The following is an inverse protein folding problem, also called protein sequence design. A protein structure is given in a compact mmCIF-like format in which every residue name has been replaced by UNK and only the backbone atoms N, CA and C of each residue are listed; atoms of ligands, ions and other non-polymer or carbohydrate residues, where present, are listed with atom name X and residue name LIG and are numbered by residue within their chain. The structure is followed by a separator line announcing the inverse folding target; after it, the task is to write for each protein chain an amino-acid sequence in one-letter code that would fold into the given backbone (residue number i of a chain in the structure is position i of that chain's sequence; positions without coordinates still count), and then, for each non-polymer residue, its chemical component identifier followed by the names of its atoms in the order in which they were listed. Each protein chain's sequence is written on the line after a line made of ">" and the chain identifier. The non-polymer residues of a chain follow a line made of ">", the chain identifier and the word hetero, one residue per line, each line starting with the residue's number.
data_IF_460341988711
#
_entry.id   IF_460341988711
#
_cell.length_a   1.000
_cell.length_b   1.000
_cell.length_c   1.000
_cell.angle_alpha   90.00
_cell.angle_beta   90.00
_cell.angle_gamma   90.00
#
_symmetry.space_group_name_H-M   'P 1'
#
loop_
_entity.id
_entity.type
_entity.pdbx_description
1 polymer ?
#
# COMPACT_ATOMS: atom_id res chain seq x y z
N UNK A 1 -18.01 20.26 19.99
CA UNK A 1 -17.64 21.16 19.98
C UNK A 1 -18.97 22.33 18.68
N UNK A 2 -19.05 23.86 20.13
CA UNK A 2 -19.87 24.45 19.02
C UNK A 2 -18.99 25.29 18.09
N UNK A 3 -19.41 25.61 17.09
CA UNK A 3 -18.99 26.32 15.77
C UNK A 3 -19.51 27.92 16.15
N UNK A 4 -19.32 29.09 15.83
CA UNK A 4 -19.77 30.15 15.24
C UNK A 4 -19.72 31.20 14.23
N UNK A 5 -20.45 32.20 13.97
CA UNK A 5 -19.67 33.06 13.32
C UNK A 5 -18.60 33.75 13.09
N UNK A 6 -17.98 34.07 12.61
CA UNK A 6 -16.48 35.16 12.77
C UNK A 6 -17.58 36.34 13.28
N UNK A 7 -17.27 37.06 13.84
CA UNK A 7 -17.35 38.42 14.52
C UNK A 7 -16.64 39.74 13.15
N UNK A 8 -17.02 41.09 13.24
CA UNK A 8 -16.60 41.82 12.34
C UNK A 8 -15.26 42.25 12.57
N UNK A 9 -14.84 42.09 13.99
CA UNK A 9 -13.64 42.66 14.42
C UNK A 9 -12.29 41.53 14.21
N UNK A 10 -13.26 40.03 13.73
CA UNK A 10 -12.11 39.62 13.71
C UNK A 10 -11.80 38.96 11.99
N UNK A 11 -13.05 39.42 11.18
CA UNK A 11 -13.38 39.41 9.92
C UNK A 11 -12.37 41.04 9.43
N UNK A 12 -12.37 42.00 10.09
CA UNK A 12 -11.59 43.16 9.70
C UNK A 12 -9.85 42.92 10.36
N UNK A 13 -9.65 41.66 11.47
CA UNK A 13 -8.42 41.43 11.56
C UNK A 13 -7.48 40.03 10.67
N UNK A 14 -8.52 39.36 9.92
CA UNK A 14 -8.16 38.31 8.66
C UNK A 14 -8.17 39.66 7.41
N UNK A 15 -8.77 40.23 7.24
CA UNK A 15 -8.51 41.43 6.27
C UNK A 15 -7.51 41.94 6.18
N UNK A 16 -6.82 42.25 7.43
CA UNK A 16 -5.54 42.87 7.70
C UNK A 16 -4.61 41.93 7.78
N UNK A 17 -4.78 41.19 7.97
CA UNK A 17 -3.82 40.04 7.62
C UNK A 17 -3.22 39.26 6.30
N UNK A 18 -3.94 39.90 4.94
CA UNK A 18 -4.64 39.47 4.05
C UNK A 18 -4.80 38.62 3.63
N UNK A 19 -6.14 37.96 4.49
CA UNK A 19 -6.69 37.21 4.04
C UNK A 19 -7.48 37.60 3.31
N UNK A 20 -8.57 36.90 2.87
CA UNK A 20 -9.75 37.24 1.84
C UNK A 20 -10.64 35.95 1.73
N UNK A 21 -12.33 35.98 1.75
CA UNK A 21 -13.12 34.86 1.63
C UNK A 21 -14.29 34.80 0.88
N UNK A 22 -14.99 34.44 -0.28
CA UNK A 22 -15.91 34.27 -1.07
C UNK A 22 -17.28 35.13 -0.42
N UNK A 23 -17.33 34.39 0.84
CA UNK A 23 -18.34 34.67 1.45
C UNK A 23 -18.04 34.81 3.26
N UNK A 24 -17.81 35.86 4.00
CA UNK A 24 -17.59 35.18 5.78
C UNK A 24 -18.41 34.63 5.88
N UNK A 25 -19.56 34.60 6.10
CA UNK A 25 -21.29 33.61 6.27
C UNK A 25 -20.88 32.27 5.84
N UNK A 26 -19.55 31.92 5.17
CA UNK A 26 -19.77 30.59 4.85
C UNK A 26 -18.56 30.00 5.71
N UNK A 27 -17.78 31.35 6.68
CA UNK A 27 -16.41 30.54 7.67
C UNK A 27 -16.94 30.49 8.60
N UNK A 28 -16.98 29.53 9.62
CA UNK A 28 -17.25 29.79 11.16
C UNK A 28 -15.82 29.07 11.51
N UNK A 29 -15.73 29.65 12.90
CA UNK A 29 -14.49 29.63 13.96
C UNK A 29 -15.21 28.56 15.57
N UNK A 30 -14.48 28.02 15.64
CA UNK A 30 -14.94 27.31 17.16
C UNK A 30 -14.97 28.24 18.30
N UNK A 31 -15.91 28.25 19.08
CA UNK A 31 -16.61 29.40 20.12
C UNK A 31 -15.43 29.60 20.73
N UNK A 32 -14.12 28.82 21.51
CA UNK A 32 -13.56 29.23 22.31
C UNK A 32 -11.62 28.93 21.77
N UNK A 33 -11.46 29.68 21.57
CA UNK A 33 -9.78 29.72 21.65
C UNK A 33 -9.47 29.82 19.71
N UNK A 34 -10.10 30.40 19.10
CA UNK A 34 -9.91 30.69 17.78
C UNK A 34 -9.33 32.18 18.16
N UNK A 35 -7.93 32.71 17.23
CA UNK A 35 -7.61 33.49 17.07
C UNK A 35 -6.87 34.03 15.33
N UNK A 36 -7.80 35.02 15.36
CA UNK A 36 -7.78 35.55 14.18
C UNK A 36 -6.49 35.68 12.99
N UNK A 37 -5.86 36.10 14.49
CA UNK A 37 -3.76 37.18 14.34
C UNK A 37 -3.01 35.71 13.78
N UNK A 38 -3.71 34.07 14.11
CA UNK A 38 -2.62 33.24 13.47
C UNK A 38 -3.11 32.64 12.40
N UNK A 39 -4.36 33.93 11.39
CA UNK A 39 -4.49 33.02 10.42
C UNK A 39 -3.94 34.50 8.97
N UNK A 40 -3.09 34.08 7.82
CA UNK A 40 -2.09 35.02 7.16
C UNK A 40 -2.42 35.00 5.88
N UNK A 41 -3.08 35.45 5.06
CA UNK A 41 -2.73 35.48 3.40
C UNK A 41 -3.30 34.26 3.41
N UNK A 42 -4.60 34.03 3.21
CA UNK A 42 -5.72 32.57 3.35
C UNK A 42 -6.53 32.93 2.71
N UNK A 43 -6.66 32.33 1.72
CA UNK A 43 -8.45 32.54 0.96
C UNK A 43 -9.22 31.90 1.25
N UNK A 44 -10.20 31.88 1.30
CA UNK A 44 -11.54 30.81 2.07
C UNK A 44 -12.49 30.68 0.92
N UNK A 45 -13.37 29.31 0.50
CA UNK A 45 -14.08 29.39 -0.23
C UNK A 45 -14.71 28.02 -0.04
N UNK A 46 -16.67 27.91 -0.41
CA UNK A 46 -17.23 27.51 -0.12
C UNK A 46 -17.45 27.22 1.65
N UNK A 47 -17.80 26.11 1.99
CA UNK A 47 -18.14 25.69 3.39
C UNK A 47 -16.53 25.65 4.25
N UNK A 48 -16.64 26.50 5.32
CA UNK A 48 -14.74 26.62 5.80
C UNK A 48 -15.44 26.05 7.24
N UNK A 49 -15.00 25.41 7.87
CA UNK A 49 -15.26 25.17 9.23
C UNK A 49 -13.13 25.11 9.78
N UNK A 50 -13.47 26.21 11.45
CA UNK A 50 -11.83 26.33 11.90
C UNK A 50 -11.94 25.73 13.37
N UNK A 51 -11.03 25.08 13.64
CA UNK A 51 -10.86 24.94 15.10
C UNK A 51 -10.18 26.05 16.26
N UNK A 52 -9.71 25.54 17.03
CA UNK A 52 -9.31 26.25 18.19
C UNK A 52 -7.59 26.42 17.95
N UNK A 53 -6.74 27.31 17.96
CA UNK A 53 -5.08 27.45 18.39
C UNK A 53 -4.89 27.03 16.58
N UNK A 54 -5.68 27.28 15.68
CA UNK A 54 -5.44 27.29 14.37
C UNK A 54 -4.10 27.83 13.70
N UNK A 55 -2.76 27.61 12.62
CA UNK A 55 -2.05 28.47 12.30
C UNK A 55 -2.00 28.30 11.18
N UNK A 56 -2.38 29.14 10.12
CA UNK A 56 -2.50 28.90 8.58
C UNK A 56 -2.22 29.99 8.00
N UNK A 57 -1.33 29.36 7.14
CA UNK A 57 -0.70 30.61 5.99
C UNK A 57 -0.01 30.27 4.88
N UNK A 58 -0.58 31.25 3.82
CA UNK A 58 -0.08 31.13 2.67
C UNK A 58 -0.90 30.13 1.82
N UNK A 59 -2.15 29.87 1.80
CA UNK A 59 -3.40 29.13 1.56
C UNK A 59 -4.25 29.41 1.07
N UNK A 60 -4.80 28.18 -0.40
CA UNK A 60 -6.54 28.56 -0.82
C UNK A 60 -6.99 27.20 0.27
N UNK A 61 -7.86 27.81 1.02
CA UNK A 61 -8.85 26.80 1.58
C UNK A 61 -10.44 26.52 0.95
N UNK A 62 -10.88 25.52 0.29
CA UNK A 62 -11.94 25.46 -0.42
C UNK A 62 -12.96 23.82 0.93
N UNK A 63 -14.21 24.43 0.91
CA UNK A 63 -14.90 23.09 1.12
C UNK A 63 -14.28 22.01 2.64
N UNK A 64 -13.52 22.98 3.51
CA UNK A 64 -12.67 21.96 4.63
C UNK A 64 -13.17 22.18 5.99
N UNK A 65 -13.03 21.01 7.00
CA UNK A 65 -13.16 21.21 8.28
C UNK A 65 -11.88 21.02 8.77
N UNK A 66 -10.95 22.42 9.68
CA UNK A 66 -9.67 22.33 10.00
C UNK A 66 -10.28 22.16 11.19
N UNK A 67 -8.93 20.81 12.11
CA UNK A 67 -9.55 20.37 13.99
C UNK A 67 -8.86 21.43 14.45
N UNK A 68 -8.18 21.40 15.57
CA UNK A 68 -7.61 22.09 16.56
C UNK A 68 -6.28 21.94 16.45
N UNK A 69 -5.61 22.65 16.78
CA UNK A 69 -4.49 22.98 16.89
C UNK A 69 -3.41 22.34 15.49
N UNK A 70 -4.03 22.74 14.49
CA UNK A 70 -3.73 22.54 13.01
C UNK A 70 -3.12 23.61 12.53
N UNK A 71 -1.65 23.16 12.06
CA UNK A 71 -0.76 24.09 11.19
C UNK A 71 -0.93 23.82 9.57
N UNK A 72 -1.15 24.38 8.74
CA UNK A 72 -1.49 24.55 7.19
C UNK A 72 -0.66 25.98 6.88
N UNK A 73 0.59 25.38 6.01
CA UNK A 73 1.32 26.83 5.41
C UNK A 73 2.00 26.25 4.37
N UNK A 74 1.59 27.47 3.07
CA UNK A 74 2.51 27.21 1.87
C UNK A 74 1.66 26.36 1.23
N UNK A 75 -0.02 26.19 0.79
CA UNK A 75 -0.44 25.41 0.03
C UNK A 75 -0.41 26.30 -1.33
N UNK A 76 0.39 26.10 -2.25
CA UNK A 76 0.21 26.52 -3.43
C UNK A 76 -0.58 26.61 -4.49
N UNK A 77 -1.28 25.38 -4.63
CA UNK A 77 -2.67 25.84 -5.43
C UNK A 77 -3.74 26.00 -4.59
N UNK A 78 -4.27 24.65 -3.87
CA UNK A 78 -5.65 24.83 -3.12
C UNK A 78 -5.85 23.57 -2.71
N UNK A 79 -6.13 23.63 -1.14
CA UNK A 79 -6.36 22.31 0.19
C UNK A 79 -7.70 22.73 -0.27
N UNK A 80 -8.79 21.10 -0.77
CA UNK A 80 -9.91 21.35 -1.12
C UNK A 80 -10.64 19.93 -0.71
N UNK A 81 -12.09 20.33 0.08
CA UNK A 81 -12.75 18.61 0.17
C UNK A 81 -12.23 17.67 1.39
N UNK A 82 -11.06 18.86 2.31
CA UNK A 82 -10.84 17.30 3.50
C UNK A 82 -11.74 17.84 4.97
N UNK A 83 -11.94 16.88 5.63
CA UNK A 83 -11.34 17.03 6.70
C UNK A 83 -10.51 16.55 7.99
N UNK A 84 -9.89 17.73 8.36
CA UNK A 84 -8.16 17.35 9.16
C UNK A 84 -8.32 17.65 10.35
N UNK A 85 -7.73 16.27 11.00
CA UNK A 85 -7.49 16.14 12.15
C UNK A 85 -6.70 17.38 13.24
N UNK A 86 -7.57 16.76 13.97
CA UNK A 86 -6.54 17.69 15.41
C UNK A 86 -4.94 17.52 15.46
N UNK A 87 -4.24 18.56 15.68
CA UNK A 87 -2.75 18.71 15.45
C UNK A 87 -1.54 18.28 14.01
N UNK A 88 -2.77 18.20 13.36
CA UNK A 88 -2.30 17.86 11.51
C UNK A 88 -1.41 19.24 11.65
N UNK A 89 -0.50 18.65 10.29
CA UNK A 89 0.86 19.10 9.65
C UNK A 89 0.63 19.28 8.40
N UNK A 90 -0.02 20.16 7.81
CA UNK A 90 0.03 20.69 6.49
C UNK A 90 1.36 21.55 5.70
N UNK A 91 2.04 21.30 5.02
CA UNK A 91 2.97 22.38 4.75
C UNK A 91 4.20 22.14 3.39
N UNK A 92 3.77 23.23 2.75
CA UNK A 92 4.64 22.97 1.09
C UNK A 92 3.87 21.92 0.38
N UNK A 93 3.05 22.25 0.05
CA UNK A 93 2.07 21.26 -0.67
C UNK A 93 1.63 22.09 -2.15
N UNK A 94 1.64 21.72 -2.79
CA UNK A 94 1.45 21.75 -4.23
C UNK A 94 -0.51 21.83 -4.77
N UNK A 95 -1.10 21.03 -4.38
CA UNK A 95 -2.64 21.00 -4.47
C UNK A 95 -2.70 19.72 -3.60
N UNK A 96 -3.92 19.75 -2.78
CA UNK A 96 -4.30 18.80 -1.81
C UNK A 96 -6.27 19.18 -2.41
N UNK A 97 -6.88 17.81 -3.18
CA UNK A 97 -7.84 17.80 -3.28
C UNK A 97 -8.78 16.36 -2.84
N UNK A 98 -9.99 16.46 -2.51
CA UNK A 98 -10.83 15.41 -2.36
C UNK A 98 -12.23 15.96 -3.31
N UNK A 99 -12.59 14.81 -3.67
CA UNK A 99 -13.88 15.12 -4.68
C UNK A 99 -15.05 13.57 -3.84
N UNK A 100 -15.88 14.73 -3.43
CA UNK A 100 -17.17 13.72 -3.04
C UNK A 100 -17.66 12.47 -4.44
N UNK A 101 -17.79 11.39 -3.37
CA UNK A 101 -18.05 10.67 -4.60
C UNK A 101 -16.78 9.72 -5.03
N UNK A 102 -15.47 10.09 -4.34
CA UNK A 102 -14.40 9.12 -4.42
C UNK A 102 -14.48 8.57 -3.57
N UNK A 103 -14.00 6.68 -3.45
CA UNK A 103 -13.77 5.65 -2.92
C UNK A 103 -12.22 5.93 -2.30
N UNK A 104 -11.12 6.70 -2.69
CA UNK A 104 -10.30 6.48 -2.18
C UNK A 104 -9.26 5.32 -2.30
N UNK A 105 -9.34 4.59 -3.46
CA UNK A 105 -9.35 3.44 -3.82
C UNK A 105 -9.42 1.92 -3.59
N UNK A 106 -10.49 2.01 -2.74
CA UNK A 106 -11.55 1.15 -1.86
C UNK A 106 -12.26 0.64 -3.34
N UNK A 107 -12.46 -0.55 -3.69
CA UNK A 107 -13.14 -1.21 -4.51
C UNK A 107 -11.94 -1.18 -6.04
N UNK A 108 -10.83 -0.80 -6.01
CA UNK A 108 -10.32 -0.35 -7.22
C UNK A 108 -10.26 -2.15 -7.71
N UNK A 109 -10.11 -2.44 -9.17
CA UNK A 109 -10.01 -3.81 -9.04
C UNK A 109 -8.96 -4.33 -9.51
N UNK A 110 -8.05 -5.12 -9.13
CA UNK A 110 -6.05 -5.24 -9.27
C UNK A 110 -6.28 -6.60 -9.93
N UNK A 111 -5.42 -7.10 -10.78
CA UNK A 111 -5.22 -7.88 -11.96
C UNK A 111 -3.90 -8.50 -11.40
N UNK A 112 -4.21 -9.48 -10.11
CA UNK A 112 -3.37 -10.14 -9.10
C UNK A 112 -3.03 -11.36 -9.99
N UNK A 113 -1.86 -11.72 -9.93
CA UNK A 113 -1.33 -13.58 -10.46
C UNK A 113 -2.00 -13.58 -11.99
N UNK A 114 -2.42 -13.12 -12.49
CA UNK A 114 -2.84 -12.97 -13.84
C UNK A 114 -2.98 -11.64 -14.74
N UNK A 115 -1.64 -11.31 -15.56
CA UNK A 115 -1.97 -10.04 -15.84
C UNK A 115 -2.73 -9.50 -16.77
N UNK A 116 -3.39 -10.39 -17.51
CA UNK A 116 -4.66 -10.48 -18.85
C UNK A 116 -6.16 -10.22 -17.72
N UNK A 117 -5.99 -9.98 -16.30
CA UNK A 117 -7.13 -9.84 -15.52
C UNK A 117 -7.80 -11.32 -15.87
N UNK A 118 -9.47 -11.09 -15.75
CA UNK A 118 -10.47 -12.09 -15.19
C UNK A 118 -10.34 -12.81 -14.26
N UNK A 119 -9.43 -12.64 -13.36
CA UNK A 119 -9.36 -13.27 -12.09
C UNK A 119 -9.18 -11.79 -10.92
N UNK A 120 -9.46 -10.52 -11.15
CA UNK A 120 -9.67 -9.71 -10.57
C UNK A 120 -10.38 -9.59 -9.41
N UNK A 121 -9.71 -9.20 -8.08
CA UNK A 121 -10.37 -8.63 -6.78
C UNK A 121 -10.31 -6.98 -6.49
N UNK A 122 -11.32 -6.81 -5.90
CA UNK A 122 -11.34 -5.27 -5.31
C UNK A 122 -10.21 -5.29 -4.39
N UNK A 123 -9.54 -4.19 -4.01
CA UNK A 123 -8.93 -3.43 -2.81
C UNK A 123 -9.84 -2.66 -1.63
N UNK A 124 -9.68 -3.19 -0.77
CA UNK A 124 -10.43 -2.79 0.62
C UNK A 124 -9.38 -2.34 1.56
N UNK A 125 -10.02 -1.67 2.51
CA UNK A 125 -9.36 -0.88 3.82
C UNK A 125 -8.79 -2.48 4.58
N UNK A 126 -9.58 -3.69 4.55
CA UNK A 126 -9.31 -5.00 5.52
C UNK A 126 -9.14 -5.49 4.81
N UNK A 127 -8.26 -5.44 3.54
CA UNK A 127 -7.64 -6.79 2.96
C UNK A 127 -6.79 -7.49 3.56
N UNK A 128 -6.46 -8.94 3.88
CA UNK A 128 -5.55 -9.53 4.23
C UNK A 128 -5.25 -10.40 3.42
N UNK A 129 -4.19 -11.42 3.44
CA UNK A 129 -3.18 -12.32 2.53
C UNK A 129 -4.32 -13.35 2.99
N UNK A 130 -4.71 -13.89 3.50
CA UNK A 130 -5.99 -15.07 3.55
C UNK A 130 -7.19 -14.72 2.99
N UNK A 131 -7.73 -13.76 3.22
CA UNK A 131 -9.02 -13.48 2.17
C UNK A 131 -8.77 -12.87 0.50
N UNK A 132 -7.48 -12.48 0.29
CA UNK A 132 -6.74 -12.54 -0.78
C UNK A 132 -6.73 -13.79 -1.59
N UNK A 133 -5.84 -14.43 -0.51
CA UNK A 133 -5.62 -15.97 -1.20
C UNK A 133 -7.19 -16.94 -1.55
N UNK A 134 -8.03 -16.54 -1.26
CA UNK A 134 -9.04 -17.16 -1.17
C UNK A 134 -9.77 -16.67 -2.62
N UNK A 135 -10.02 -15.06 -2.02
CA UNK A 135 -10.56 -14.60 -3.69
C UNK A 135 -9.60 -14.91 -5.03
N UNK A 136 -8.74 -15.04 -5.35
CA UNK A 136 -7.26 -14.91 -6.16
C UNK A 136 -7.42 -16.42 -6.45
N UNK A 137 -7.49 -17.53 -5.73
CA UNK A 137 -6.80 -19.05 -5.93
C UNK A 137 -8.28 -19.78 -5.64
N UNK A 138 -9.46 -19.22 -4.92
CA UNK A 138 -10.68 -20.49 -4.64
C UNK A 138 -11.63 -19.90 -5.83
N UNK A 139 -11.40 -19.20 -6.96
CA UNK A 139 -12.20 -18.98 -8.01
C UNK A 139 -13.48 -19.97 -7.93
N UNK A 140 -13.34 -20.93 -7.74
CA UNK A 140 -14.67 -22.45 -8.10
C UNK A 140 -15.67 -21.90 -6.74
N UNK A 141 -15.58 -21.60 -5.68
CA UNK A 141 -16.30 -21.22 -4.29
C UNK A 141 -17.12 -19.30 -4.90
N UNK A 142 -18.14 -19.56 -5.90
CA UNK A 142 -18.15 -18.90 -6.41
C UNK A 142 -19.50 -17.55 -5.70
N UNK A 143 -20.17 -18.89 -4.37
CA UNK A 143 -21.20 -17.49 -3.54
C UNK A 143 -20.69 -16.88 -2.92
N UNK A 144 -19.03 -17.58 -2.34
CA UNK A 144 -18.68 -16.69 -0.99
C UNK A 144 -18.05 -15.40 -2.05
N UNK A 145 -17.45 -15.52 -2.91
CA UNK A 145 -16.57 -14.61 -3.72
C UNK A 145 -18.11 -13.26 -3.90
N UNK A 146 -19.29 -14.04 -4.39
CA UNK A 146 -19.76 -12.97 -4.74
C UNK A 146 -20.61 -12.30 -3.61
N UNK A 147 -20.67 -12.61 -2.19
CA UNK A 147 -20.99 -12.07 -0.98
C UNK A 147 -19.84 -11.47 -1.10
N UNK A 148 -18.57 -11.67 -0.70
CA UNK A 148 -17.80 -11.16 -0.23
C UNK A 148 -17.27 -9.68 -1.13
N UNK A 149 -17.12 -9.39 -2.70
CA UNK A 149 -17.18 -8.43 -3.63
C UNK A 149 -18.46 -7.63 -3.33
N UNK A 150 -19.78 -8.22 -2.98
CA UNK A 150 -21.00 -7.24 -2.67
C UNK A 150 -20.26 -6.73 -1.26
N UNK A 151 -19.81 -7.15 -0.43
CA UNK A 151 -19.69 -6.45 1.11
C UNK A 151 -18.69 -5.37 0.53
N UNK A 152 -17.27 -5.60 0.18
CA UNK A 152 -16.62 -4.88 -0.78
C UNK A 152 -16.83 -3.29 -1.36
N UNK A 153 -17.84 -3.71 -2.39
CA UNK A 153 -18.29 -2.85 -2.56
C UNK A 153 -19.25 -1.99 -2.25
N UNK A 154 -20.13 -2.47 -1.76
CA UNK A 154 -20.87 -1.42 -0.31
C UNK A 154 -20.21 -0.79 0.92
N UNK A 155 -19.21 -1.27 1.34
CA UNK A 155 -17.62 -0.65 1.51
C UNK A 155 -16.87 0.69 1.20
N UNK A 156 -16.71 0.05 -0.15
CA UNK A 156 -16.56 1.44 -1.17
C UNK A 156 -17.97 2.46 -1.65
N UNK A 157 -19.04 2.24 -1.32
CA UNK A 157 -19.94 3.02 -1.50
C UNK A 157 -19.84 3.50 -0.24
N UNK A 158 -19.97 3.17 0.90
CA UNK A 158 -19.93 3.77 2.14
C UNK A 158 -19.15 5.10 1.94
N UNK A 159 -17.81 4.61 1.57
CA UNK A 159 -16.49 5.92 1.57
C UNK A 159 -17.13 7.29 0.16
N UNK A 160 -17.20 6.75 -0.69
CA UNK A 160 -18.00 8.05 -1.94
C UNK A 160 -18.70 8.62 -1.14
N UNK A 161 -20.05 7.71 0.38
CA UNK A 161 -21.10 8.95 0.31
C UNK A 161 -20.26 9.66 1.31
N UNK A 162 -19.00 9.66 1.64
CA UNK A 162 -18.70 10.85 2.29
C UNK A 162 -18.40 11.97 1.47
N UNK A 163 -18.96 13.30 2.42
CA UNK A 163 -18.49 14.42 1.80
C UNK A 163 -17.25 15.09 1.76
N UNK A 164 -16.18 14.24 2.68
CA UNK A 164 -14.82 14.83 2.44
C UNK A 164 -14.33 14.13 2.73
N UNK A 165 -12.82 14.17 2.06
CA UNK A 165 -11.29 13.14 2.58
C UNK A 165 -11.07 13.43 3.68
N UNK A 166 -10.45 12.63 4.07
CA UNK A 166 -9.56 12.68 5.63
C UNK A 166 -8.11 12.69 5.89
N UNK A 167 -7.86 13.79 6.92
CA UNK A 167 -6.54 13.49 7.56
C UNK A 167 -6.94 13.73 8.94
N UNK A 168 -6.09 12.35 9.17
CA UNK A 168 -5.78 11.61 10.42
C UNK A 168 -5.07 12.43 11.88
N UNK A 169 -5.87 13.02 13.12
CA UNK A 169 -4.74 13.48 14.05
C UNK A 169 -3.57 13.11 14.23
N UNK A 170 -2.45 14.24 14.45
CA UNK A 170 -1.40 14.64 14.37
C UNK A 170 -0.51 13.45 12.93
N UNK A 171 -1.19 13.88 11.62
CA UNK A 171 -0.35 13.66 10.38
C UNK A 171 0.24 14.59 9.52
N UNK A 172 1.61 13.99 9.32
CA UNK A 172 2.01 15.08 9.26
C UNK A 172 2.51 14.80 7.33
N UNK A 173 2.02 15.72 6.38
CA UNK A 173 2.22 16.10 4.97
C UNK A 173 2.94 17.16 4.86
N UNK A 174 4.14 17.18 3.97
CA UNK A 174 5.17 17.91 3.98
C UNK A 174 5.58 17.87 2.54
N UNK A 175 6.29 18.83 1.62
CA UNK A 175 6.83 19.06 0.61
C UNK A 175 6.40 18.09 -0.57
N UNK A 176 5.02 17.82 -0.67
CA UNK A 176 4.01 17.59 -1.48
C UNK A 176 4.27 17.52 -2.38
N UNK A 177 4.19 17.36 -3.97
CA UNK A 177 3.54 17.44 -5.48
C UNK A 177 2.00 17.61 -5.48
N UNK A 178 1.52 16.62 -5.61
CA UNK A 178 -0.07 16.73 -5.92
C UNK A 178 -0.90 15.19 -4.92
N UNK A 179 -1.62 15.76 -4.20
CA UNK A 179 -2.50 15.01 -3.42
C UNK A 179 -4.26 15.28 -3.74
N UNK A 180 -4.51 13.81 -4.32
CA UNK A 180 -5.62 13.50 -4.85
C UNK A 180 -6.52 12.47 -4.26
N UNK A 181 -8.03 12.92 -3.90
CA UNK A 181 -8.72 11.57 -3.36
C UNK A 181 -8.03 10.71 -2.90
N UNK A 182 -7.25 11.20 -1.84
CA UNK A 182 -6.06 10.26 -0.94
C UNK A 182 -6.95 10.54 0.78
N UNK A 183 -7.50 9.24 1.81
CA UNK A 183 -7.34 9.25 2.57
C UNK A 183 -6.01 8.89 3.52
N UNK A 184 -5.68 10.02 4.31
CA UNK A 184 -4.44 9.59 5.51
C UNK A 184 -5.11 9.46 6.65
N UNK A 185 -4.35 8.57 7.52
CA UNK A 185 -4.44 8.03 8.62
C UNK A 185 -4.02 8.52 9.77
N UNK A 186 -4.46 8.38 11.04
CA UNK A 186 -3.76 8.98 12.19
C UNK A 186 -2.10 8.43 12.31
N UNK A 187 -1.75 9.88 12.85
CA UNK A 187 -0.01 9.77 12.72
C UNK A 187 0.42 9.67 11.26
N UNK A 188 0.06 9.28 10.44
CA UNK A 188 0.45 9.15 8.90
C UNK A 188 1.56 10.48 8.69
N UNK A 189 2.84 9.87 8.33
CA UNK A 189 4.02 10.62 7.72
C UNK A 189 3.84 10.93 6.31
N UNK A 190 3.72 11.69 5.11
CA UNK A 190 3.81 12.21 4.33
C UNK A 190 4.78 12.82 3.75
N UNK A 191 6.19 12.64 3.55
CA UNK A 191 7.25 13.50 3.18
C UNK A 191 7.86 13.67 1.49
N UNK A 192 7.44 14.80 1.09
CA UNK A 192 8.30 14.75 -0.28
C UNK A 192 7.16 14.00 -1.63
N UNK A 193 6.05 13.65 -1.18
CA UNK A 193 5.77 12.73 -2.22
C UNK A 193 5.73 13.32 -3.61
N UNK A 194 5.75 13.00 -4.53
CA UNK A 194 4.94 13.51 -6.30
C UNK A 194 4.13 13.38 -6.41
N UNK A 195 3.77 12.43 -6.24
CA UNK A 195 2.18 12.49 -6.77
C UNK A 195 0.86 10.90 -6.00
N UNK A 196 0.09 11.67 -5.18
CA UNK A 196 -0.79 10.54 -4.54
C UNK A 196 -2.12 10.44 -5.29
N UNK A 197 -2.57 9.86 -5.80
CA UNK A 197 -3.89 9.78 -6.54
C UNK A 197 -4.95 8.29 -6.27
N UNK A 198 -6.42 8.93 -5.90
CA UNK A 198 -7.25 7.97 -5.47
C UNK A 198 -6.51 6.61 -4.49
N UNK A 199 -6.65 7.13 -3.09
CA UNK A 199 -5.77 5.73 -2.44
C UNK A 199 -6.19 6.10 -1.15
N UNK A 200 -5.81 5.01 0.16
CA UNK A 200 -5.56 5.39 1.36
C UNK A 200 -5.17 4.71 2.09
N UNK A 201 -4.24 5.70 2.83
CA UNK A 201 -3.03 5.29 3.44
C UNK A 201 -3.39 4.91 5.05
N UNK A 202 -3.72 4.20 5.16
CA UNK A 202 -3.86 3.87 7.03
C UNK A 202 -2.79 3.67 7.95
N UNK A 203 -3.17 4.31 8.56
CA UNK A 203 -1.87 4.90 9.81
C UNK A 203 -2.54 4.84 11.16
N UNK A 204 -1.55 4.25 12.37
CA UNK A 204 -2.25 4.38 13.58
C UNK A 204 -1.11 5.14 14.51
N UNK A 205 -0.82 5.37 15.94
CA UNK A 205 -0.27 6.23 16.37
C UNK A 205 1.30 4.74 16.44
N UNK A 206 0.15 3.80 16.69
CA UNK A 206 1.19 2.30 17.88
C UNK A 206 2.12 1.60 16.07
N UNK A 207 1.25 1.99 15.15
CA UNK A 207 2.32 1.66 13.47
C UNK A 207 1.70 2.52 12.37
N UNK A 208 2.42 3.91 12.58
CA UNK A 208 2.40 4.92 11.63
C UNK A 208 2.97 4.73 10.41
N UNK A 209 2.06 4.54 9.47
CA UNK A 209 2.29 4.32 7.91
C UNK A 209 3.31 6.10 7.29
N UNK A 210 4.48 5.64 6.38
CA UNK A 210 4.78 6.45 6.08
C UNK A 210 5.03 6.08 4.53
N UNK A 211 4.90 7.27 3.95
CA UNK A 211 5.27 7.89 2.40
C UNK A 211 6.27 8.48 2.47
N UNK A 212 7.61 8.57 1.40
CA UNK A 212 8.83 9.38 1.10
C UNK A 212 8.74 9.97 0.16
N UNK A 213 10.06 10.62 0.09
CA UNK A 213 10.40 11.39 -1.33
C UNK A 213 10.26 10.70 -2.66
N UNK A 214 9.68 11.60 -3.41
CA UNK A 214 9.67 11.04 -4.75
C UNK A 214 8.76 10.01 -5.25
N UNK A 215 8.00 9.37 -4.10
CA UNK A 215 7.00 8.31 -4.29
C UNK A 215 5.60 8.68 -5.31
N UNK A 216 5.21 7.92 -6.03
CA UNK A 216 4.49 8.10 -7.01
C UNK A 216 3.51 6.76 -6.49
N UNK A 217 2.37 7.25 -6.31
CA UNK A 217 0.97 6.32 -6.00
C UNK A 217 -0.06 6.64 -6.47
N UNK A 218 -0.72 5.43 -7.34
CA UNK A 218 -2.47 5.53 -7.65
C UNK A 218 -2.95 3.77 -7.46
N UNK A 219 -4.06 4.51 -6.81
CA UNK A 219 -5.57 3.65 -6.93
C UNK A 219 -4.21 2.75 -5.97
N UNK A 220 -4.56 3.14 -4.86
CA UNK A 220 -3.36 1.71 -3.85
C UNK A 220 -4.26 2.31 -2.22
N UNK A 221 -3.69 1.45 -1.46
CA UNK A 221 -4.19 0.91 -0.55
C UNK A 221 -2.47 0.26 0.90
N UNK A 222 -2.07 1.43 1.54
CA UNK A 222 -1.11 1.06 2.63
C UNK A 222 -1.82 0.83 3.68
N UNK A 223 -1.51 -0.69 4.40
CA UNK A 223 -2.05 -1.24 5.57
C UNK A 223 -1.14 -0.30 6.65
N UNK A 224 -1.45 -0.22 8.20
CA UNK A 224 -0.55 -0.06 8.72
C UNK A 224 0.65 -0.02 9.17
N UNK A 225 1.83 0.87 9.65
CA UNK A 225 3.24 0.33 9.37
C UNK A 225 3.78 0.31 8.16
N UNK A 226 3.17 0.20 6.95
CA UNK A 226 3.53 0.34 5.97
C UNK A 226 4.23 1.29 5.30
N UNK A 227 5.35 1.32 4.64
CA UNK A 227 7.06 2.10 4.28
C UNK A 227 6.68 2.40 2.90
N UNK A 228 6.38 2.98 1.86
CA UNK A 228 6.89 3.24 0.36
C UNK A 228 7.25 4.30 0.31
N UNK A 229 8.66 4.73 0.01
CA UNK A 229 9.74 5.60 -0.19
C UNK A 229 11.31 5.36 -1.24
N UNK A 230 11.42 6.68 -0.95
CA UNK A 230 12.84 6.39 -1.82
C UNK A 230 12.40 6.37 -3.40
N UNK A 231 11.52 7.31 -3.73
CA UNK A 231 11.35 6.92 -5.34
C UNK A 231 10.48 6.00 -6.00
N UNK A 232 9.73 5.13 -4.95
CA UNK A 232 8.73 4.01 -5.51
C UNK A 232 7.83 4.43 -5.86
N UNK A 233 7.14 3.53 -6.51
CA UNK A 233 5.94 3.29 -7.70
C UNK A 233 5.20 2.58 -7.53
N UNK A 234 4.07 2.49 -6.98
CA UNK A 234 2.90 1.61 -6.92
C UNK A 234 1.81 2.15 -7.52
N UNK A 235 0.89 1.03 -8.11
CA UNK A 235 -0.01 1.22 -9.28
C UNK A 235 -1.18 0.44 -8.97
N UNK A 236 -2.52 0.21 -8.50
CA UNK A 236 -3.30 -0.85 -8.45
C UNK A 236 -2.84 -1.65 -7.16
N UNK A 237 -2.07 -1.11 -6.02
CA UNK A 237 -1.59 -2.04 -5.33
C UNK A 237 -2.09 -1.97 -3.94
N UNK A 238 -2.28 -3.27 -3.18
CA UNK A 238 -2.36 -3.32 -1.57
C UNK A 238 -0.70 -3.36 -0.94
N UNK A 239 -0.39 -2.67 -0.39
CA UNK A 239 0.75 -2.36 0.51
C UNK A 239 1.16 -3.01 1.83
N UNK A 240 0.71 -4.35 2.38
CA UNK A 240 0.51 -4.94 4.08
C UNK A 240 1.18 -4.19 5.03
N UNK A 241 0.78 -4.63 6.13
CA UNK A 241 1.71 -4.59 7.90
C UNK A 241 2.84 -4.17 7.61
N UNK A 242 3.84 -3.63 7.76
CA UNK A 242 5.14 -3.78 8.04
C UNK A 242 5.77 -4.05 7.06
N UNK A 243 5.10 -3.90 5.76
CA UNK A 243 6.01 -4.32 4.31
C UNK A 243 6.34 -2.81 4.57
N UNK A 244 7.74 -3.04 3.46
CA UNK A 244 8.50 -2.42 2.69
C UNK A 244 8.51 -1.93 1.53
N UNK A 245 8.13 -1.07 0.78
CA UNK A 245 8.42 -0.97 -0.89
C UNK A 245 9.70 0.64 -1.16
N UNK A 246 10.93 0.82 -1.39
CA UNK A 246 11.73 1.30 -1.22
C UNK A 246 13.03 1.42 -2.67
N UNK A 247 13.62 2.28 -2.78
CA UNK A 247 14.83 2.42 -3.49
C UNK A 247 14.59 2.32 -5.05
N UNK A 248 13.43 2.77 -5.73
CA UNK A 248 12.83 2.88 -7.00
C UNK A 248 11.98 1.38 -7.45
N UNK A 249 11.65 0.62 -6.59
CA UNK A 249 10.97 -0.57 -6.65
C UNK A 249 9.70 0.06 -7.29
N UNK A 250 9.07 -0.52 -8.54
CA UNK A 250 8.05 -0.53 -9.39
C UNK A 250 6.81 -1.80 -9.48
N UNK A 251 6.12 -1.54 -8.53
CA UNK A 251 4.58 -2.54 -8.60
C UNK A 251 3.39 -1.96 -8.74
N UNK A 252 3.16 -2.82 -9.82
CA UNK A 252 1.63 -2.85 -10.77
C UNK A 252 0.91 -4.10 -10.74
N UNK A 253 -0.56 -3.63 -10.38
CA UNK A 253 -1.37 -4.66 -10.13
C UNK A 253 -1.21 -5.91 -8.92
N UNK A 254 -0.64 -5.71 -8.01
CA UNK A 254 0.00 -5.91 -6.89
C UNK A 254 -0.38 -6.48 -5.83
N UNK A 255 -0.20 -7.53 -4.75
CA UNK A 255 -1.09 -7.41 -3.53
C UNK A 255 0.42 -7.84 -2.93
N UNK A 256 1.02 -6.99 -2.04
CA UNK A 256 2.09 -6.96 -0.92
C UNK A 256 1.82 -7.25 0.54
N UNK A 257 2.10 -8.16 0.96
CA UNK A 257 1.36 -8.77 2.23
C UNK A 257 2.37 -8.31 3.34
N UNK A 258 2.07 -8.82 4.92
CA UNK A 258 2.86 -8.07 5.64
C UNK A 258 4.38 -8.59 5.36
N UNK A 259 5.24 -7.56 6.00
CA UNK A 259 6.39 -7.75 6.31
C UNK A 259 7.53 -8.36 5.21
N UNK A 260 6.57 -7.69 3.52
CA UNK A 260 7.71 -8.20 2.16
C UNK A 260 8.38 -6.96 2.92
N UNK A 261 9.51 -7.41 1.64
CA UNK A 261 10.50 -6.16 1.42
C UNK A 261 10.79 -6.20 -0.10
N UNK A 262 10.39 -4.97 -0.52
CA UNK A 262 10.66 -4.71 -1.92
C UNK A 262 11.68 -3.75 -2.54
N UNK A 263 12.45 -3.30 -3.48
CA UNK A 263 13.62 -2.55 -3.33
C UNK A 263 14.26 -3.14 -4.84
N UNK A 264 14.61 -2.22 -5.63
CA UNK A 264 15.38 -1.91 -6.51
C UNK A 264 15.09 -3.44 -8.03
N UNK A 265 13.28 -3.63 -7.62
CA UNK A 265 13.12 -4.53 -9.10
C UNK A 265 12.04 -4.00 -9.27
N UNK A 266 11.33 -4.83 -10.32
CA UNK A 266 9.72 -4.99 -10.60
C UNK A 266 8.67 -5.59 -10.41
N UNK A 267 7.39 -5.46 -10.16
CA UNK A 267 6.60 -6.61 -9.86
C UNK A 267 5.03 -5.88 -10.63
N UNK A 268 4.74 -7.15 -11.21
CA UNK A 268 3.45 -6.72 -11.78
C UNK A 268 2.45 -8.23 -11.76
N UNK A 269 1.39 -7.68 -11.81
CA UNK A 269 0.33 -9.01 -11.40
C UNK A 269 1.13 -9.74 -10.43
N UNK A 270 1.68 -9.51 -9.15
CA UNK A 270 2.09 -10.41 -8.20
C UNK A 270 1.17 -10.55 -6.89
N UNK A 271 0.78 -11.75 -6.24
CA UNK A 271 0.50 -12.03 -4.93
C UNK A 271 1.75 -12.36 -4.28
N UNK A 272 1.77 -11.58 -3.45
CA UNK A 272 3.24 -11.55 -2.53
C UNK A 272 2.45 -11.70 -1.11
N UNK A 273 2.95 -13.14 -0.96
CA UNK A 273 2.22 -13.49 0.68
C UNK A 273 3.07 -13.08 1.92
N UNK A 274 3.32 -12.93 2.92
CA UNK A 274 3.53 -12.53 3.77
C UNK A 274 5.57 -12.64 3.76
N UNK A 275 6.46 -12.01 4.63
CA UNK A 275 7.56 -11.99 4.00
C UNK A 275 8.15 -12.45 3.02
N UNK A 276 7.28 -11.94 1.87
CA UNK A 276 8.37 -12.19 0.21
C UNK A 276 9.21 -10.99 0.41
N UNK A 277 10.42 -11.18 -0.38
CA UNK A 277 11.83 -10.20 -0.55
C UNK A 277 12.08 -10.55 -1.71
N UNK A 278 12.27 -9.40 -2.07
CA UNK A 278 12.76 -8.99 -3.19
C UNK A 278 13.77 -7.49 -2.81
N UNK A 279 15.13 -7.11 -2.77
CA UNK A 279 15.81 -6.15 -2.61
C UNK A 279 16.53 -5.83 -3.07
N UNK A 280 16.99 -6.65 -3.86
CA UNK A 280 18.34 -6.68 -4.90
C UNK A 280 18.32 -6.22 -6.11
N UNK A 281 19.08 -5.56 -6.87
CA UNK A 281 19.10 -4.92 -8.23
C UNK A 281 18.41 -5.89 -9.58
N UNK A 282 17.49 -5.57 -10.01
CA UNK A 282 17.43 -5.76 -11.67
C UNK A 282 16.17 -7.31 -11.59
N UNK A 283 15.44 -7.57 -10.18
CA UNK A 283 14.43 -8.40 -10.32
C UNK A 283 13.33 -8.14 -11.11
N UNK A 284 13.12 -9.23 -11.81
CA UNK A 284 11.43 -9.16 -12.34
C UNK A 284 10.53 -10.26 -11.84
N UNK A 285 9.56 -9.95 -11.11
CA UNK A 285 8.50 -10.68 -10.88
C UNK A 285 6.63 -10.34 -11.18
N UNK A 286 6.62 -11.36 -12.51
CA UNK A 286 5.48 -11.07 -13.48
C UNK A 286 4.25 -12.44 -12.94
N UNK A 287 3.16 -11.83 -12.87
CA UNK A 287 2.38 -13.02 -12.79
C UNK A 287 2.40 -14.69 -12.01
N UNK A 288 2.69 -14.07 -10.71
CA UNK A 288 3.07 -15.13 -9.69
C UNK A 288 2.33 -15.10 -8.42
N UNK A 289 2.39 -16.24 -7.79
CA UNK A 289 2.38 -16.35 -6.63
C UNK A 289 3.57 -16.93 -5.86
N UNK A 290 3.92 -15.82 -4.74
CA UNK A 290 5.02 -16.12 -3.86
C UNK A 290 4.80 -15.88 -2.21
N UNK A 291 5.32 -16.45 -1.44
CA UNK A 291 5.17 -16.60 -0.09
C UNK A 291 6.54 -17.10 0.81
N UNK A 292 6.64 -16.20 1.68
CA UNK A 292 7.92 -16.39 2.36
C UNK A 292 9.44 -16.26 1.44
N UNK A 293 9.16 -15.83 0.31
CA UNK A 293 10.21 -16.45 -1.33
C UNK A 293 11.25 -14.99 -0.84
N UNK A 294 12.52 -15.47 -1.53
CA UNK A 294 13.28 -14.81 -1.43
C UNK A 294 13.83 -14.58 -2.69
N UNK A 295 13.68 -13.36 -3.46
CA UNK A 295 14.14 -13.48 -5.07
C UNK A 295 15.50 -12.73 -5.47
N UNK A 296 16.82 -13.56 -5.63
CA UNK A 296 17.63 -12.83 -6.26
C UNK A 296 17.96 -12.11 -6.99
N UNK A 297 18.99 -11.16 -7.23
CA UNK A 297 19.30 -10.20 -8.12
C UNK A 297 19.44 -10.66 -9.52
N UNK A 298 18.47 -9.90 -10.83
CA UNK A 298 18.50 -10.63 -11.92
C UNK A 298 17.63 -11.51 -12.25
N UNK A 299 16.84 -11.86 -10.83
CA UNK A 299 15.94 -13.03 -11.12
C UNK A 299 14.62 -12.70 -12.50
N UNK A 300 14.37 -13.37 -13.22
CA UNK A 300 13.19 -13.23 -13.95
C UNK A 300 12.01 -14.57 -14.32
N UNK A 301 10.67 -13.94 -13.59
CA UNK A 301 9.58 -14.47 -13.78
C UNK A 301 8.87 -14.46 -15.14
N UNK A 302 8.93 -15.16 -16.36
CA UNK A 302 8.32 -14.74 -17.57
C UNK A 302 6.99 -15.45 -17.68
N UNK A 303 6.26 -14.56 -17.96
CA UNK A 303 4.60 -15.08 -18.08
C UNK A 303 4.40 -15.67 -19.64
N UNK A 304 4.86 -14.84 -20.19
CA UNK A 304 4.86 -14.76 -21.72
C UNK A 304 4.93 -16.14 -22.46
N UNK A 305 4.05 -16.97 -22.98
CA UNK A 305 4.16 -17.57 -24.41
C UNK A 305 4.22 -17.01 -25.45
N UNK A 306 5.46 -17.22 -26.30
CA UNK A 306 4.99 -16.67 -27.28
C UNK A 306 3.56 -16.71 -28.53
N UNK A 307 3.43 -18.04 -28.34
CA UNK A 307 2.52 -18.32 -29.01
C UNK A 307 1.03 -18.38 -28.40
N UNK A 308 0.86 -17.81 -27.21
CA UNK A 308 -0.28 -18.07 -26.47
C UNK A 308 -0.26 -16.92 -25.89
N UNK A 309 0.54 -15.83 -25.46
CA UNK A 309 0.81 -14.53 -24.85
C UNK A 309 0.60 -14.46 -23.70
N UNK A 310 0.61 -13.78 -22.79
CA UNK A 310 0.59 -13.43 -21.71
C UNK A 310 -0.10 -14.03 -20.11
N UNK A 311 -0.61 -15.26 -20.54
CA UNK A 311 -1.49 -16.15 -20.09
C UNK A 311 -1.14 -16.98 -18.57
N UNK A 312 -0.14 -17.66 -18.49
CA UNK A 312 0.93 -18.15 -17.84
C UNK A 312 0.83 -17.58 -16.33
N UNK A 313 0.88 -18.20 -15.27
CA UNK A 313 1.61 -17.77 -13.53
C UNK A 313 2.41 -19.14 -13.36
N UNK A 314 3.37 -18.25 -12.09
CA UNK A 314 4.54 -19.43 -11.68
C UNK A 314 3.92 -19.19 -10.16
N UNK A 315 4.38 -20.20 -9.50
CA UNK A 315 4.10 -20.04 -8.03
C UNK A 315 5.52 -20.98 -7.56
N UNK A 316 5.43 -19.66 -6.15
CA UNK A 316 6.60 -20.27 -5.55
C UNK A 316 5.92 -20.24 -4.13
N UNK A 317 5.52 -21.88 -3.37
CA UNK A 317 5.69 -21.62 -2.07
C UNK A 317 6.70 -21.42 -1.38
N UNK A 318 5.89 -21.74 -0.09
CA UNK A 318 6.58 -21.09 1.58
C UNK A 318 7.85 -21.18 1.29
N UNK A 319 9.24 -19.91 1.44
CA UNK A 319 10.29 -20.29 1.88
C UNK A 319 11.59 -20.82 0.22
N UNK A 320 10.64 -20.58 -0.89
CA UNK A 320 11.10 -20.62 -1.86
C UNK A 320 12.55 -19.35 -1.99
N UNK A 321 13.51 -19.84 -2.84
CA UNK A 321 14.54 -19.07 -2.90
C UNK A 321 15.24 -18.85 -4.61
N UNK A 322 15.05 -18.30 -5.23
CA UNK A 322 15.56 -17.28 -6.52
C UNK A 322 17.31 -17.16 -6.56
N UNK A 323 17.92 -18.38 -6.79
CA UNK A 323 19.24 -17.93 -6.76
C UNK A 323 19.34 -16.30 -7.69
N UNK A 324 20.64 -15.90 -7.42
CA UNK A 324 21.08 -14.25 -8.64
C UNK A 324 21.19 -14.72 -10.21
N UNK A 325 20.35 -14.11 -11.22
CA UNK A 325 20.09 -14.88 -12.38
C UNK A 325 19.10 -16.00 -13.00
N UNK A 326 18.26 -16.40 -11.91
CA UNK A 326 17.18 -17.18 -12.36
C UNK A 326 16.15 -17.28 -13.00
N UNK A 327 16.08 -17.85 -14.25
CA UNK A 327 15.11 -17.58 -15.10
C UNK A 327 13.89 -18.65 -14.89
N UNK A 328 12.84 -17.99 -14.61
CA UNK A 328 11.90 -19.10 -14.97
C UNK A 328 10.91 -18.62 -16.03
N UNK A 329 10.29 -19.36 -16.80
CA UNK A 329 9.13 -19.82 -18.14
C UNK A 329 7.60 -20.40 -17.15
N UNK A 330 6.67 -19.23 -17.00
CA UNK A 330 5.36 -20.02 -16.67
C UNK A 330 4.82 -20.97 -17.68
N UNK A 331 4.01 -21.57 -17.40
CA UNK A 331 3.84 -22.26 -16.13
C UNK A 331 4.87 -22.39 -14.88
N UNK A 332 4.97 -22.45 -13.96
CA UNK A 332 6.07 -23.30 -12.94
C UNK A 332 5.30 -23.47 -11.78
N UNK A 333 5.58 -24.22 -11.06
CA UNK A 333 5.47 -24.50 -9.64
C UNK A 333 6.33 -24.71 -8.50
N UNK A 334 6.94 -23.94 -8.03
CA UNK A 334 7.77 -24.97 -7.22
C UNK A 334 7.56 -25.00 -5.62
N UNK A 335 7.92 -26.44 -5.19
CA UNK A 335 7.52 -26.89 -3.54
C UNK A 335 8.32 -25.64 -2.71
N UNK A 336 7.78 -25.94 -1.69
CA UNK A 336 8.44 -25.19 -0.79
C UNK A 336 9.67 -25.29 -0.24
N UNK A 337 10.10 -24.55 0.37
CA UNK A 337 11.77 -24.04 0.88
C UNK A 337 12.67 -24.85 -0.44
N UNK A 338 11.97 -24.56 -1.93
CA UNK A 338 12.92 -25.28 -3.23
C UNK A 338 13.95 -24.02 -3.12
N UNK A 339 15.05 -24.68 -3.51
CA UNK A 339 16.17 -23.26 -3.95
C UNK A 339 16.09 -23.74 -5.69
N UNK A 340 16.16 -22.24 -6.21
CA UNK A 340 15.51 -22.17 -7.68
C UNK A 340 16.86 -21.68 -8.43
N UNK A 341 17.62 -22.62 -9.28
CA UNK A 341 19.34 -21.51 -9.95
C UNK A 341 19.12 -22.13 -11.68
N UNK A 342 19.84 -21.00 -11.87
CA UNK A 342 19.41 -21.31 -13.52
C UNK A 342 18.44 -20.28 -14.49
N UNK A 343 18.52 -21.03 -15.79
CA UNK A 343 17.64 -21.27 -16.31
C UNK A 343 16.23 -22.40 -16.24
N UNK A 344 15.26 -21.87 -16.12
CA UNK A 344 14.12 -22.94 -16.29
C UNK A 344 13.02 -22.35 -17.18
N UNK A 345 13.21 -23.53 -18.50
CA UNK A 345 12.64 -22.94 -20.16
C UNK A 345 11.11 -24.25 -20.19
N UNK A 346 10.90 -25.40 -19.23
CA UNK A 346 10.24 -26.93 -19.60
C UNK A 346 9.16 -26.30 -18.44
N UNK A 347 8.48 -25.37 -17.99
CA UNK A 347 7.75 -25.48 -17.14
C UNK A 347 7.22 -26.33 -15.90
N UNK A 348 8.59 -26.53 -14.64
CA UNK A 348 8.68 -27.06 -13.68
C UNK A 348 7.37 -27.19 -13.19
N UNK A 349 7.17 -28.28 -12.82
CA UNK A 349 5.91 -28.21 -11.34
C UNK A 349 6.89 -29.45 -10.71
N UNK A 350 7.34 -28.51 -9.19
CA UNK A 350 7.73 -29.67 -7.94
C UNK A 350 7.17 -29.47 -6.88
N UNK A 351 5.89 -28.91 -6.96
CA UNK A 351 4.73 -28.94 -5.83
C UNK A 351 5.12 -30.38 -4.75
N UNK A 352 5.03 -31.13 -5.33
CA UNK A 352 5.18 -32.91 -4.50
C UNK A 352 6.57 -32.68 -4.19
N UNK A 353 7.76 -31.88 -4.49
CA UNK A 353 8.55 -32.03 -3.77
C UNK A 353 9.22 -31.09 -2.98
N UNK A 354 8.85 -30.99 -1.90
CA UNK A 354 9.62 -29.69 -0.77
C UNK A 354 10.94 -29.82 -1.22
N UNK A 355 11.33 -28.61 -0.34
CA UNK A 355 12.96 -28.81 0.06
C UNK A 355 13.78 -29.27 -0.82
N UNK A 356 13.53 -28.44 -2.37
CA UNK A 356 14.53 -29.30 -3.71
C UNK A 356 15.04 -28.53 -3.72
N UNK A 357 16.55 -28.91 -4.86
CA UNK A 357 17.13 -27.88 -5.84
C UNK A 357 16.81 -28.29 -6.92
N UNK A 358 16.34 -27.24 -7.72
CA UNK A 358 16.39 -27.28 -8.78
C UNK A 358 17.46 -26.13 -9.38
N UNK A 359 17.75 -26.88 -10.46
CA UNK A 359 19.35 -26.09 -11.17
C UNK A 359 19.21 -26.39 -12.20
N UNK A 360 20.06 -25.76 -13.05
CA UNK A 360 20.40 -25.34 -14.63
C UNK A 360 21.75 -26.40 -14.79
N UNK A 361 21.52 -27.57 -15.69
CA UNK A 361 23.06 -28.12 -15.92
C UNK A 361 22.88 -28.53 -17.30
N UNK A 362 23.98 -27.61 -18.36
CA UNK A 362 24.47 -28.40 -19.77
C UNK A 362 22.28 -27.98 -20.99
N UNK A 363 21.55 -26.50 -20.33
CA UNK A 363 20.52 -26.35 -20.57
C UNK A 363 19.56 -26.81 -20.31
N UNK A 364 19.21 -27.75 -19.43
CA UNK A 364 18.60 -28.73 -19.07
C UNK A 364 17.90 -28.65 -17.29
N UNK A 365 16.99 -28.54 -17.03
CA UNK A 365 16.35 -28.74 -15.33
C UNK A 365 16.97 -29.88 -14.61
N UNK A 366 17.66 -29.88 -13.58
CA UNK A 366 18.34 -30.75 -12.65
C UNK A 366 17.60 -30.39 -11.98
N UNK A 367 16.59 -32.09 -11.37
CA UNK A 367 16.30 -31.94 -9.74
C UNK A 367 17.14 -32.82 -8.83
N UNK A 368 17.34 -32.21 -7.41
CA UNK A 368 17.52 -32.71 -6.34
C UNK A 368 16.51 -33.04 -5.49
N UNK A 369 15.62 -33.82 -5.10
CA UNK A 369 14.98 -33.43 -3.56
C UNK A 369 15.44 -34.06 -2.54
N UNK A 370 14.37 -33.47 -1.36
CA UNK A 370 14.82 -32.71 -0.70
C UNK A 370 16.23 -31.97 0.43
N UNK A 371 17.22 -31.72 -0.25
CA UNK A 371 18.24 -31.55 0.30
C UNK A 371 18.25 -30.26 0.44
N UNK A 372 17.59 -29.14 1.19
CA UNK A 372 17.24 -28.11 1.43
C UNK A 372 17.23 -28.45 2.72
N UNK A 373 16.08 -29.76 3.04
CA UNK A 373 15.84 -30.26 4.28
C UNK A 373 16.68 -29.98 5.80
N UNK A 374 18.34 -30.45 5.23
CA UNK A 374 18.93 -30.32 6.17
C UNK A 374 20.04 -29.37 6.44
N UNK A 375 19.74 -28.29 5.33
CA UNK A 375 20.70 -27.53 5.26
C UNK A 375 20.44 -26.29 6.23
N UNK A 376 21.60 -25.82 6.90
CA UNK A 376 21.67 -24.78 8.02
C UNK A 376 20.60 -23.31 7.52
N UNK A 377 20.65 -23.04 6.19
CA UNK A 377 20.10 -21.71 5.51
C UNK A 377 18.79 -21.58 5.76
N UNK A 378 18.04 -22.95 5.51
CA UNK A 378 16.45 -23.02 5.78
C UNK A 378 16.20 -22.68 7.32
N UNK A 379 16.75 -23.69 8.05
CA UNK A 379 16.64 -23.24 9.64
C UNK A 379 16.73 -21.66 10.12
N UNK A 380 17.91 -21.19 9.43
CA UNK A 380 18.41 -19.45 10.02
C UNK A 380 17.04 -18.69 9.46
N UNK A 381 16.68 -18.99 8.06
CA UNK A 381 15.57 -17.85 7.94
C UNK A 381 13.95 -18.40 8.00
N UNK A 382 13.55 -19.77 8.80
CA UNK A 382 12.71 -20.06 9.53
C UNK A 382 12.45 -18.99 10.99
N UNK A 383 13.70 -19.34 11.17
CA UNK A 383 13.97 -18.61 12.68
C UNK A 383 14.23 -17.01 12.67
N UNK A 384 14.08 -16.80 11.50
CA UNK A 384 14.39 -15.14 11.21
C UNK A 384 12.98 -14.75 11.12
N UNK A 385 12.30 -15.20 10.39
CA UNK A 385 10.82 -14.74 9.75
C UNK A 385 10.00 -13.47 11.14
N UNK A 386 9.85 -14.60 12.72
CA UNK A 386 9.70 -14.22 13.78
C UNK A 386 10.15 -12.97 14.22
N UNK A 387 11.08 -12.72 14.46
CA UNK A 387 12.57 -11.56 14.51
C UNK A 387 12.16 -10.40 13.85
N UNK A 388 11.83 -10.80 12.80
CA UNK A 388 11.67 -9.26 11.38
C UNK A 388 10.31 -8.90 10.93
N UNK A 389 9.09 -9.45 12.14
CA UNK A 389 8.14 -9.10 12.12
C UNK A 389 7.81 -7.86 13.04
N UNK A 390 7.74 -6.63 11.94
CA UNK A 390 7.68 -5.16 12.05
C UNK A 390 6.24 -4.99 13.07
N UNK A 391 5.12 -5.71 12.64
CA UNK A 391 3.82 -5.36 12.95
C UNK A 391 3.42 -5.31 14.23
N UNK A 392 2.88 -4.39 15.07
CA UNK A 392 1.86 -4.37 16.44
C UNK A 392 1.65 -5.37 16.69
N UNK A 393 1.96 -5.87 17.90
CA UNK A 393 1.48 -7.25 18.26
C UNK A 393 -0.11 -7.21 18.89
N UNK A 394 -0.17 -6.19 18.97
CA UNK A 394 -1.65 -6.67 19.82
C UNK A 394 -2.96 -6.51 18.46
N UNK A 395 -2.75 -6.13 17.57
CA UNK A 395 -4.00 -6.21 16.11
C UNK A 395 -2.89 -6.38 14.65
N UNK A 396 -2.12 -7.49 14.76
CA UNK A 396 -2.30 -8.37 13.39
C UNK A 396 -3.29 -8.53 12.71
N UNK A 397 -3.59 -7.78 11.58
CA UNK A 397 -4.09 -8.62 10.30
C UNK A 397 -4.14 -9.42 9.89
N UNK A 398 -3.08 -10.09 8.78
CA UNK A 398 -2.38 -11.07 8.33
C UNK A 398 -1.93 -12.05 9.38
N UNK A 399 -2.74 -13.28 9.82
CA UNK A 399 -2.40 -14.46 10.51
C UNK A 399 -1.47 -15.13 9.21
N UNK A 400 -0.21 -15.14 10.13
CA UNK A 400 1.28 -15.37 9.83
C UNK A 400 1.23 -17.09 10.84
N UNK A 401 1.48 -18.41 10.62
CA UNK A 401 2.02 -19.02 11.10
C UNK A 401 3.64 -19.41 10.73
N UNK A 402 3.94 -19.27 11.73
CA UNK A 402 5.84 -19.30 11.77
C UNK A 402 6.46 -20.56 11.62
N UNK A 403 5.84 -21.68 12.39
CA UNK A 403 6.00 -23.09 12.64
C UNK A 403 7.05 -23.23 11.30
N UNK A 404 7.88 -23.63 10.81
CA UNK A 404 8.54 -24.15 9.94
C UNK A 404 8.23 -25.84 9.78
N UNK A 405 8.02 -26.40 10.53
CA UNK A 405 7.51 -28.09 9.66
C UNK A 405 6.13 -27.81 10.56
N UNK A 406 5.28 -27.33 9.65
CA UNK A 406 3.50 -27.54 10.31
C UNK A 406 3.02 -28.68 9.05
N UNK A 407 1.68 -29.11 9.31
CA UNK A 407 1.00 -30.52 8.81
C UNK A 407 1.06 -30.24 7.54
N UNK A 408 0.71 -28.94 6.79
CA UNK A 408 0.91 -29.01 5.15
C UNK A 408 2.34 -29.95 4.70
N UNK A 409 3.70 -29.13 5.37
CA UNK A 409 4.25 -29.86 4.72
C UNK A 409 5.07 -31.32 5.29
N UNK A 410 4.66 -31.58 6.43
CA UNK A 410 5.25 -33.04 6.92
C UNK A 410 4.32 -34.00 6.04
N UNK A 411 3.06 -33.77 5.60
CA UNK A 411 2.38 -34.92 4.79
C UNK A 411 3.02 -34.63 3.50
N UNK A 412 4.12 -34.44 3.03
CA UNK A 412 4.60 -34.12 1.53
C UNK A 412 5.93 -34.65 1.85
N UNK A 413 6.86 -34.89 3.09
CA UNK A 413 8.18 -35.32 3.63
C UNK A 413 8.03 -36.83 3.94
N UNK A 414 6.49 -37.41 4.11
CA UNK A 414 6.06 -38.64 4.60
C UNK A 414 6.05 -39.35 3.32
#
# INVERSE_FOLDING_TARGET
>A
MSYRKLTQGEIDTLVAGGCEAEDWQCVEVASVGFDAKQVRRVRFSGQVCLGSTVDLRDAAIHDCAVGDAVHIAGIRTTLSGYEIGRGARLVDIGSMTYRAGATAGNGVRVAVANENGGRTIPLFDGLTAQTAHVMVFHRHRTEALSRAFGSIEAYAAQIAAEPRGRVGEGAVVEGCGRIADVHIGDGATVCGAALLQGGTILSRPDAPTKVGVGVMARDFILAPGAHVVDGSFVERCFVGEGCVVEQGFTAIDCLLFANGMFAKGEAISVFAAPHTASHHKSSLSIACGLSFANIGSGSNMSNHAYKLGAVHQSVAERGCKFGSNSYVQAPAHFGAYSMITGEHRNHPDTHALPFSYLMEEGGQSMLIPAVNLFRTGTLRDARKWPQRDRRSADRPRDLICYDFLNPYLIERIL
#
